data_IF_015042959521
#
_entry.id   IF_015042959521
#
_cell.length_a   1.000
_cell.length_b   1.000
_cell.length_c   1.000
_cell.angle_alpha   90.00
_cell.angle_beta   90.00
_cell.angle_gamma   90.00
#
_symmetry.space_group_name_H-M   'P 1'
#
loop_
_entity.id
_entity.type
_entity.pdbx_description
1 polymer ?
#
# COMPACT_ATOMS: atom_id res chain seq x y z
N UNK A 1 -5.01 11.41 25.06
CA UNK A 1 -5.06 10.59 24.18
C UNK A 1 -6.92 9.69 23.96
N UNK A 2 -7.35 10.41 22.35
CA UNK A 2 -8.48 9.54 21.86
C UNK A 2 -7.63 8.10 21.44
N UNK A 3 -8.41 6.94 21.90
CA UNK A 3 -7.91 5.62 21.25
C UNK A 3 -9.04 5.17 20.19
N UNK A 4 -7.95 5.52 19.05
CA UNK A 4 -8.64 5.00 17.69
C UNK A 4 -8.97 3.15 17.57
N UNK A 5 -9.50 2.61 17.55
CA UNK A 5 -9.96 1.24 17.75
C UNK A 5 -10.36 0.67 16.18
N UNK A 6 -11.26 1.51 15.62
CA UNK A 6 -11.38 1.08 14.24
C UNK A 6 -11.01 1.68 13.05
N UNK A 7 -10.47 1.13 11.90
CA UNK A 7 -10.35 1.80 10.92
C UNK A 7 -11.18 2.21 10.14
N UNK A 8 -11.09 4.12 9.86
CA UNK A 8 -11.98 4.50 8.48
C UNK A 8 -12.24 3.96 7.30
N UNK A 9 -12.90 2.84 7.29
CA UNK A 9 -13.35 2.22 6.16
C UNK A 9 -13.90 3.22 4.89
N UNK A 10 -14.89 4.29 6.13
CA UNK A 10 -15.50 4.56 4.76
C UNK A 10 -14.80 5.79 4.24
N UNK A 11 -14.07 6.17 4.89
CA UNK A 11 -13.20 7.37 4.09
C UNK A 11 -11.95 6.79 2.94
N UNK A 12 -11.42 5.56 3.16
CA UNK A 12 -10.33 4.17 2.49
C UNK A 12 -11.81 4.53 1.31
N UNK A 13 -13.12 3.63 1.51
CA UNK A 13 -14.05 3.32 0.37
C UNK A 13 -14.13 4.71 -0.65
N UNK A 14 -14.68 5.88 -0.33
CA UNK A 14 -14.85 7.02 -1.06
C UNK A 14 -13.70 7.67 -2.02
N UNK A 15 -12.49 6.81 -1.32
CA UNK A 15 -11.19 7.58 -1.99
C UNK A 15 -10.35 5.95 -2.74
N UNK A 16 -11.21 4.99 -2.91
CA UNK A 16 -10.39 3.67 -3.48
C UNK A 16 -9.50 3.82 -4.49
N UNK A 17 -9.95 4.82 -5.81
CA UNK A 17 -9.59 4.70 -6.90
C UNK A 17 -7.87 5.72 -6.60
N UNK A 18 -7.69 6.27 -5.48
CA UNK A 18 -6.34 7.29 -5.38
C UNK A 18 -5.37 6.45 -4.20
N UNK A 19 -5.81 5.53 -3.80
CA UNK A 19 -5.19 4.88 -2.79
C UNK A 19 -4.47 3.65 -3.26
N UNK A 20 -3.32 3.91 -3.37
CA UNK A 20 -2.18 2.25 -3.04
C UNK A 20 -1.77 1.61 -1.85
N UNK A 21 -2.22 0.69 -1.20
CA UNK A 21 -1.88 0.20 -0.37
C UNK A 21 -0.74 -1.02 -0.48
N UNK A 22 0.77 -0.43 0.30
CA UNK A 22 1.73 -1.12 0.22
C UNK A 22 2.33 -1.79 1.39
N UNK A 23 2.78 -2.99 1.59
CA UNK A 23 3.13 -3.98 2.48
C UNK A 23 4.38 -4.64 2.02
N UNK A 24 5.02 -4.80 2.96
CA UNK A 24 6.21 -5.29 2.74
C UNK A 24 5.88 -6.96 3.87
N UNK A 25 6.19 -8.18 3.06
CA UNK A 25 6.43 -9.67 3.63
C UNK A 25 7.37 -9.66 4.76
N UNK A 26 8.02 -9.10 5.00
CA UNK A 26 8.97 -9.38 6.04
C UNK A 26 9.81 -7.69 6.71
N UNK A 27 8.81 -6.79 6.44
CA UNK A 27 8.88 -5.57 7.37
C UNK A 27 9.42 -5.83 9.09
N UNK A 28 8.69 -6.89 9.62
CA UNK A 28 8.76 -6.60 11.26
C UNK A 28 8.10 -6.14 11.57
N UNK A 29 7.26 -4.28 11.26
CA UNK A 29 6.54 -3.83 12.09
C UNK A 29 4.91 -4.38 11.59
N UNK A 30 5.01 -4.55 10.41
CA UNK A 30 3.51 -4.46 9.91
C UNK A 30 2.68 -5.97 9.98
N UNK A 31 2.41 -6.28 10.84
CA UNK A 31 2.07 -7.93 10.72
C UNK A 31 1.14 -8.40 9.04
N UNK A 32 1.53 -9.58 8.54
CA UNK A 32 1.04 -9.61 6.97
C UNK A 32 -0.39 -9.42 6.90
N UNK A 33 -1.19 -9.90 8.60
CA UNK A 33 -2.61 -10.03 8.53
C UNK A 33 -3.45 -8.68 8.23
N UNK A 34 -2.51 -7.99 8.23
CA UNK A 34 -2.90 -5.97 7.85
C UNK A 34 -3.52 -6.44 6.30
N UNK A 35 -2.66 -6.92 5.47
CA UNK A 35 -2.66 -6.83 3.58
C UNK A 35 -3.71 -7.62 4.22
N UNK A 36 -3.81 -8.61 4.46
CA UNK A 36 -5.13 -9.93 4.24
C UNK A 36 -6.09 -9.61 4.62
N UNK A 37 -6.39 -8.74 5.93
CA UNK A 37 -7.47 -7.45 5.96
C UNK A 37 -7.96 -6.76 5.03
N UNK A 38 -7.12 -5.99 4.42
CA UNK A 38 -7.25 -4.66 3.57
C UNK A 38 -7.74 -5.18 2.08
N UNK A 39 -7.30 -6.19 2.31
CA UNK A 39 -7.32 -6.81 0.84
C UNK A 39 -9.01 -7.96 0.85
N UNK A 40 -9.22 -8.18 1.72
CA UNK A 40 -10.60 -8.61 2.03
C UNK A 40 -11.61 -7.86 1.72
N UNK A 41 -11.37 -6.97 3.05
CA UNK A 41 -12.50 -5.31 2.96
C UNK A 41 -12.51 -4.89 1.46
N UNK A 42 -11.18 -4.40 0.57
CA UNK A 42 -11.34 -3.96 -0.67
C UNK A 42 -11.09 -5.01 -1.68
N UNK A 43 -11.50 -5.69 -2.27
CA UNK A 43 -10.76 -6.62 -3.05
C UNK A 43 -10.58 -5.67 -4.20
N UNK A 44 -11.01 -4.93 -4.91
CA UNK A 44 -10.98 -3.86 -5.85
C UNK A 44 -9.86 -3.01 -5.90
N UNK A 45 -9.11 -2.60 -4.49
CA UNK A 45 -8.37 -1.37 -4.41
C UNK A 45 -7.10 -1.97 -4.88
N UNK A 46 -6.19 -1.22 -5.17
CA UNK A 46 -4.70 -1.11 -4.96
C UNK A 46 -3.80 -1.67 -4.32
N UNK A 47 -4.12 -2.61 -3.67
CA UNK A 47 -3.20 -3.49 -2.76
C UNK A 47 -1.93 -4.39 -2.99
N UNK A 48 -0.76 -3.87 -2.07
CA UNK A 48 0.32 -4.76 -3.00
C UNK A 48 1.06 -5.56 -2.04
N UNK A 49 1.69 -6.61 -1.84
CA UNK A 49 2.36 -7.44 -0.87
C UNK A 49 4.00 -7.17 -1.29
N UNK A 50 5.07 -6.62 -1.03
CA UNK A 50 6.41 -6.47 -1.96
C UNK A 50 7.00 -7.45 -0.96
N UNK A 51 7.72 -8.75 -1.63
CA UNK A 51 8.40 -9.53 -1.27
C UNK A 51 10.12 -9.86 -1.27
N UNK A 52 10.12 -8.36 -1.72
CA UNK A 52 12.04 -8.20 -2.12
C UNK A 52 12.66 -8.12 -0.58
N UNK A 53 12.08 -8.34 0.30
CA UNK A 53 12.80 -7.52 1.67
C UNK A 53 13.18 -6.67 2.10
N UNK A 54 12.51 -5.71 1.99
CA UNK A 54 12.63 -4.08 2.18
C UNK A 54 12.34 -4.06 3.53
N UNK A 55 12.91 -3.68 4.09
CA UNK A 55 12.61 -3.70 5.92
C UNK A 55 11.36 -1.97 6.24
N UNK A 56 10.80 -2.17 7.25
CA UNK A 56 9.93 -1.18 7.20
C UNK A 56 10.31 0.53 6.64
N UNK A 57 11.41 0.76 7.65
CA UNK A 57 12.34 2.40 7.22
C UNK A 57 13.03 2.03 5.83
N UNK A 58 12.96 1.70 4.71
CA UNK A 58 13.23 1.42 3.31
C UNK A 58 13.86 2.52 3.10
N UNK A 59 13.53 4.15 3.07
CA UNK A 59 14.21 4.91 3.35
C UNK A 59 15.86 5.37 3.52
N UNK A 60 15.99 4.07 4.64
CA UNK A 60 17.36 4.15 4.78
C UNK A 60 18.79 3.58 4.00
N UNK A 61 17.91 2.52 3.31
CA UNK A 61 18.64 1.46 2.63
C UNK A 61 18.23 1.36 0.86
N UNK A 62 16.86 1.37 1.55
CA UNK A 62 15.96 1.01 -0.44
C UNK A 62 15.11 1.53 -0.51
N UNK A 63 15.70 3.35 -0.95
CA UNK A 63 14.73 4.54 -1.13
C UNK A 63 14.91 4.41 -2.70
N UNK A 64 15.83 3.87 -3.19
CA UNK A 64 16.12 3.93 -4.99
C UNK A 64 14.82 2.97 -5.56
N UNK A 65 14.80 2.16 -4.55
CA UNK A 65 14.38 0.71 -5.17
C UNK A 65 12.79 0.99 -5.09
N UNK A 66 12.01 1.48 -3.93
CA UNK A 66 10.76 2.00 -3.35
C UNK A 66 10.69 3.08 -4.73
N UNK A 67 11.08 3.80 -4.74
CA UNK A 67 10.68 4.79 -5.87
C UNK A 67 11.00 4.65 -7.10
N UNK A 68 11.20 3.64 -7.90
CA UNK A 68 11.50 3.14 -8.43
C UNK A 68 9.94 2.45 -9.04
N UNK A 69 9.64 1.41 -8.04
CA UNK A 69 7.96 0.69 -7.94
C UNK A 69 6.73 2.21 -8.01
N UNK A 70 7.52 3.05 -6.94
CA UNK A 70 6.14 4.41 -6.97
C UNK A 70 6.24 4.77 -8.36
N UNK A 71 7.43 5.04 -8.96
CA UNK A 71 7.21 5.79 -10.69
C UNK A 71 6.38 4.82 -11.75
N UNK A 72 6.87 3.75 -11.61
CA UNK A 72 6.33 2.44 -11.96
C UNK A 72 4.61 2.87 -11.98
N UNK A 73 4.05 2.62 -10.98
CA UNK A 73 2.81 2.55 -10.23
C UNK A 73 2.00 3.47 -10.98
N UNK A 74 2.40 4.61 -10.62
CA UNK A 74 1.49 5.50 -10.80
C UNK A 74 2.11 6.81 -12.60
N UNK A 75 2.86 5.82 -13.00
CA UNK A 75 2.77 6.29 -14.38
C UNK A 75 1.69 5.46 -14.96
N UNK A 76 1.68 4.19 -14.97
CA UNK A 76 0.66 3.47 -15.42
C UNK A 76 -0.69 3.60 -15.50
N UNK A 77 -1.10 3.63 -14.07
CA UNK A 77 -2.22 4.94 -13.84
C UNK A 77 -2.39 6.23 -14.67
N UNK A 78 -1.43 6.45 -14.86
CA UNK A 78 -1.66 8.01 -15.77
C UNK A 78 -1.89 7.56 -17.57
N UNK A 79 -1.08 6.24 -17.73
CA UNK A 79 -0.75 6.24 -19.48
C UNK A 79 -2.23 5.40 -19.55
N UNK A 80 -3.27 5.01 -18.66
CA UNK A 80 -4.51 3.90 -18.88
C UNK A 80 -5.70 5.36 -18.81
N UNK A 81 -5.49 6.61 -18.05
CA UNK A 81 -6.60 7.39 -18.85
C UNK A 81 -6.32 8.23 -20.06
N UNK A 82 -5.48 7.52 -20.86
CA UNK A 82 -6.11 8.68 -22.21
C UNK A 82 -6.47 7.54 -23.23
N UNK A 83 -6.89 6.54 -23.02
CA UNK A 83 -7.75 5.81 -23.91
C UNK A 83 -9.17 6.36 -23.56
#
# INVERSE_FOLDING_TARGET
MKKVLERDNITIRKNLEKLIFYYGATDHWCPIQYYLDIKKDFPHGDIRLCENGFRHAFVLDTGREVAKMVVEWISGDLTTQVL
#
